data_IF_559378920662
#
_entry.id   IF_559378920662
#
_cell.length_a   1.000
_cell.length_b   1.000
_cell.length_c   1.000
_cell.angle_alpha   90.00
_cell.angle_beta   90.00
_cell.angle_gamma   90.00
#
_symmetry.space_group_name_H-M   'P 1'
#
loop_
_entity.id
_entity.type
_entity.pdbx_description
1 polymer ?
#
# COMPACT_ATOMS: atom_id res chain seq x y z
N UNK A 1 -7.31 -2.17 -11.16
CA UNK A 1 -7.19 -1.01 -12.34
C UNK A 1 -8.80 -1.02 -12.70
N UNK A 2 -9.21 -2.46 -12.80
CA UNK A 2 -10.89 -2.10 -13.51
C UNK A 2 -11.93 -1.22 -12.24
N UNK A 3 -11.72 -1.81 -10.74
CA UNK A 3 -12.47 -1.43 -9.56
C UNK A 3 -12.17 -0.09 -9.39
N UNK A 4 -11.08 0.69 -9.88
CA UNK A 4 -10.91 1.93 -9.49
C UNK A 4 -12.05 2.59 -10.88
N UNK A 5 -11.55 2.09 -12.11
CA UNK A 5 -12.53 2.49 -12.96
C UNK A 5 -14.07 3.20 -12.93
N UNK A 6 -14.63 1.58 -12.65
CA UNK A 6 -16.08 1.59 -12.10
C UNK A 6 -16.45 2.20 -11.07
N UNK A 7 -15.24 2.55 -9.70
CA UNK A 7 -15.54 3.49 -8.45
C UNK A 7 -15.96 5.36 -9.15
N UNK A 8 -14.68 4.92 -9.97
CA UNK A 8 -15.42 6.38 -10.80
C UNK A 8 -16.36 6.76 -11.42
N UNK A 9 -17.21 5.71 -12.09
CA UNK A 9 -18.49 6.00 -12.56
C UNK A 9 -19.15 6.08 -11.79
N UNK A 10 -19.55 5.22 -10.49
CA UNK A 10 -20.31 4.83 -8.97
C UNK A 10 -19.91 6.58 -8.78
N UNK A 11 -18.96 7.04 -8.48
CA UNK A 11 -18.89 8.43 -7.94
C UNK A 11 -19.53 9.35 -8.91
N UNK A 12 -19.89 9.47 -9.88
CA UNK A 12 -20.41 10.25 -11.15
C UNK A 12 -21.95 10.12 -10.93
N UNK A 13 -22.48 8.89 -10.68
CA UNK A 13 -24.03 8.49 -10.61
C UNK A 13 -24.32 9.04 -8.84
N UNK A 14 -23.72 9.00 -8.14
CA UNK A 14 -24.05 8.95 -6.72
C UNK A 14 -23.60 10.60 -6.39
N UNK A 15 -22.57 11.55 -6.84
CA UNK A 15 -22.53 12.46 -6.48
C UNK A 15 -21.79 13.72 -7.85
N UNK A 16 -22.35 13.32 -9.13
CA UNK A 16 -22.10 14.19 -10.63
C UNK A 16 -20.70 14.28 -10.86
N UNK A 17 -19.87 13.47 -9.73
CA UNK A 17 -18.11 13.56 -10.40
C UNK A 17 -17.79 12.32 -10.22
N UNK A 18 -16.34 12.47 -11.28
CA UNK A 18 -15.94 11.25 -11.26
C UNK A 18 -14.71 11.07 -10.11
N UNK A 19 -14.18 12.25 -9.65
CA UNK A 19 -13.12 12.16 -8.54
C UNK A 19 -13.33 13.21 -7.28
N UNK A 20 -13.14 13.60 -6.68
CA UNK A 20 -13.01 14.26 -5.61
C UNK A 20 -11.68 14.50 -4.67
N UNK A 21 -10.97 14.11 -4.76
CA UNK A 21 -9.34 14.28 -4.18
C UNK A 21 -9.69 13.62 -2.73
N UNK A 22 -10.89 13.26 -2.21
CA UNK A 22 -10.77 12.54 -0.80
C UNK A 22 -10.01 11.80 -0.59
N UNK A 23 -9.59 11.80 0.95
CA UNK A 23 -8.23 10.77 1.45
C UNK A 23 -8.26 9.33 0.59
N UNK A 24 -9.71 9.02 0.63
CA UNK A 24 -9.34 7.58 -0.16
C UNK A 24 -9.12 7.46 -1.21
N UNK A 25 -9.90 7.99 -1.85
CA UNK A 25 -9.49 8.23 -3.59
C UNK A 25 -8.16 8.13 -3.99
N UNK A 26 -7.09 9.64 -3.37
CA UNK A 26 -6.13 9.85 -3.20
C UNK A 26 -5.47 8.66 -3.13
N UNK A 27 -5.68 8.04 -1.96
CA UNK A 27 -4.32 6.71 -1.83
C UNK A 27 -4.93 5.68 -2.12
N UNK A 28 -6.47 5.50 -3.32
CA UNK A 28 -6.71 4.55 -4.35
C UNK A 28 -5.60 5.15 -5.42
N UNK A 29 -5.46 6.24 -5.72
CA UNK A 29 -4.42 6.39 -6.71
C UNK A 29 -3.06 5.89 -6.77
N UNK A 30 -2.34 6.37 -5.76
CA UNK A 30 -0.97 5.87 -5.12
C UNK A 30 -0.76 4.47 -4.77
N UNK A 31 -2.08 3.62 -3.91
CA UNK A 31 -1.80 2.49 -4.37
C UNK A 31 -1.62 1.75 -5.88
N UNK A 32 -2.31 2.63 -7.13
CA UNK A 32 -2.08 2.47 -8.23
C UNK A 32 -0.29 2.34 -8.86
N UNK A 33 0.21 3.49 -8.53
CA UNK A 33 1.24 3.81 -8.48
C UNK A 33 2.28 3.27 -8.24
N UNK A 34 1.94 2.90 -6.75
CA UNK A 34 2.81 1.94 -6.26
C UNK A 34 2.95 0.60 -6.68
N UNK A 35 2.11 -0.21 -6.69
CA UNK A 35 1.86 -0.86 -7.46
C UNK A 35 2.57 -1.20 -8.93
N UNK A 36 2.17 -0.29 -9.57
CA UNK A 36 3.23 -0.06 -11.50
C UNK A 36 4.85 0.19 -11.47
N UNK A 37 4.92 0.89 -9.87
CA UNK A 37 6.21 1.00 -10.26
C UNK A 37 6.81 -0.65 -9.60
N UNK A 38 6.44 -1.41 -9.16
CA UNK A 38 7.02 -2.76 -8.60
C UNK A 38 6.96 -3.73 -9.44
N UNK A 39 5.65 -3.20 -10.54
CA UNK A 39 5.95 -4.56 -11.62
C UNK A 39 6.74 -3.65 -12.81
N UNK A 40 6.69 -2.39 -12.79
CA UNK A 40 7.79 -1.75 -13.54
C UNK A 40 9.63 -2.23 -13.39
N UNK A 41 9.57 -2.54 -11.84
CA UNK A 41 11.04 -2.98 -11.39
C UNK A 41 11.24 -4.14 -12.02
N UNK A 42 10.64 -5.38 -12.92
CA UNK A 42 10.72 -6.24 -13.34
C UNK A 42 11.34 -6.03 -14.81
N UNK A 43 11.21 -4.78 -15.55
CA UNK A 43 11.63 -4.65 -16.64
C UNK A 43 13.21 -3.65 -16.63
N UNK A 44 13.57 -3.17 -15.17
CA UNK A 44 15.01 -2.55 -14.97
C UNK A 44 15.64 -3.43 -14.80
N UNK A 45 16.62 -3.38 -15.33
CA UNK A 45 17.66 -4.50 -15.40
C UNK A 45 18.56 -4.17 -13.49
N UNK A 46 18.78 -3.10 -13.01
CA UNK A 46 19.30 -3.22 -11.70
C UNK A 46 18.13 -3.18 -10.73
N UNK A 47 16.75 -3.31 -11.10
CA UNK A 47 15.79 -3.59 -9.86
C UNK A 47 15.15 -4.96 -9.77
N UNK A 48 15.24 -5.99 -10.93
CA UNK A 48 14.58 -7.31 -10.95
C UNK A 48 15.14 -8.24 -10.61
N UNK A 49 15.87 -7.48 -9.40
CA UNK A 49 16.39 -8.77 -8.24
C UNK A 49 15.31 -9.63 -7.34
N UNK A 50 15.16 -10.40 -7.23
CA UNK A 50 14.13 -11.44 -6.60
C UNK A 50 14.14 -11.16 -5.23
N UNK A 51 14.77 -10.34 -4.34
CA UNK A 51 14.74 -9.97 -3.45
C UNK A 51 14.13 -8.56 -3.52
N UNK A 52 14.13 -7.76 -3.84
CA UNK A 52 13.69 -6.25 -3.95
C UNK A 52 12.12 -6.90 -4.19
N UNK A 53 12.11 -7.51 -5.47
CA UNK A 53 10.79 -7.68 -6.06
C UNK A 53 9.47 -8.40 -5.36
N UNK A 54 10.08 -8.73 -4.38
CA UNK A 54 8.90 -9.96 -3.00
C UNK A 54 9.00 -8.60 -1.72
N UNK A 55 10.43 -7.78 -1.39
CA UNK A 55 10.17 -6.78 -0.44
C UNK A 55 9.45 -5.60 -0.57
N UNK A 56 9.71 -5.45 -2.22
CA UNK A 56 8.52 -4.23 -2.63
C UNK A 56 7.09 -4.38 -2.81
N UNK A 57 7.15 -6.16 -2.95
CA UNK A 57 5.25 -6.35 -3.33
C UNK A 57 4.71 -6.54 -1.71
N UNK A 58 5.39 -7.03 -0.70
CA UNK A 58 5.05 -6.58 0.70
C UNK A 58 4.62 -5.12 0.88
N UNK A 59 5.32 -4.11 0.69
CA UNK A 59 5.14 -2.49 0.75
C UNK A 59 4.17 -2.07 -0.12
N UNK A 60 3.71 -2.70 -1.31
CA UNK A 60 2.77 -2.54 -2.41
C UNK A 60 1.31 -3.07 -1.24
N UNK A 61 1.21 -4.50 -1.11
CA UNK A 61 0.49 -4.86 0.09
C UNK A 61 0.35 -3.38 0.92
N UNK A 62 1.04 -3.47 1.70
CA UNK A 62 0.86 -2.62 3.15
C UNK A 62 0.49 -0.89 2.46
N UNK A 63 0.44 -0.59 1.53
CA UNK A 63 -0.26 0.85 0.83
C UNK A 63 -1.90 0.89 0.60
N UNK A 64 -2.67 -0.93 0.52
CA UNK A 64 -3.80 -1.16 0.04
C UNK A 64 -4.31 -1.26 1.88
N UNK A 65 -3.32 -1.97 2.62
CA UNK A 65 -3.66 -1.49 4.28
C UNK A 65 -4.02 -0.43 4.44
N UNK A 66 -3.03 0.32 3.97
CA UNK A 66 -3.40 1.64 4.45
C UNK A 66 -4.45 2.46 4.24
N UNK A 67 -5.15 2.28 2.74
CA UNK A 67 -6.20 2.69 2.29
C UNK A 67 -7.18 2.28 2.68
N UNK A 68 -7.31 1.04 3.83
CA UNK A 68 -8.61 0.46 4.49
C UNK A 68 -8.63 0.65 5.43
N UNK A 69 -7.47 0.85 6.42
CA UNK A 69 -7.16 1.15 7.72
C UNK A 69 -6.73 2.42 8.12
N UNK A 70 -5.20 2.90 7.52
CA UNK A 70 -4.76 3.95 7.20
C UNK A 70 -5.50 5.51 7.34
N UNK A 71 -6.60 5.56 5.77
CA UNK A 71 -7.25 6.42 5.67
C UNK A 71 -8.85 6.64 6.96
N UNK A 72 -9.11 5.60 7.19
CA UNK A 72 -10.12 5.62 8.72
C UNK A 72 -9.70 6.27 9.60
N UNK A 73 -8.63 5.63 9.82
CA UNK A 73 -7.90 6.28 11.28
C UNK A 73 -6.98 6.99 11.59
N UNK A 74 -6.63 7.98 10.88
CA UNK A 74 -5.09 8.49 10.57
C UNK A 74 -5.92 10.13 9.85
N UNK A 75 -6.71 10.06 8.87
CA UNK A 75 -7.00 10.83 8.07
C UNK A 75 -8.31 11.22 8.35
N UNK A 76 -8.99 12.70 8.33
CA UNK A 76 -10.16 12.58 8.40
C UNK A 76 -10.69 13.01 6.82
N UNK A 77 -12.02 12.76 6.70
CA UNK A 77 -12.98 13.02 5.34
C UNK A 77 -14.36 12.76 5.06
N UNK A 78 -14.76 12.58 4.37
CA UNK A 78 -16.16 12.27 4.23
C UNK A 78 -16.47 10.92 4.69
N UNK A 79 -15.49 9.77 4.84
CA UNK A 79 -15.72 8.34 4.82
C UNK A 79 -14.92 7.82 6.27
N UNK A 80 -14.70 8.67 6.97
CA UNK A 80 -14.46 8.68 8.12
C UNK A 80 -15.07 8.07 9.43
N UNK A 81 -15.16 6.37 9.26
CA UNK A 81 -16.70 5.98 10.22
C UNK A 81 -16.12 5.94 11.82
N UNK A 82 -14.46 5.81 12.10
CA UNK A 82 -14.06 5.42 13.54
C UNK A 82 -12.77 6.30 13.88
N UNK A 83 -13.29 7.65 14.04
CA UNK A 83 -12.51 8.83 14.69
C UNK A 83 -11.95 8.77 16.14
N UNK A 84 -12.56 7.41 16.89
CA UNK A 84 -12.76 7.50 18.24
C UNK A 84 -12.09 6.31 18.80
N UNK A 85 -11.42 5.73 17.73
CA UNK A 85 -10.34 3.82 18.30
C UNK A 85 -9.16 3.78 18.24
N UNK A 86 -8.53 5.64 17.93
CA UNK A 86 -7.09 5.43 17.86
C UNK A 86 -6.40 4.60 18.76
N UNK A 87 -6.58 4.22 19.86
CA UNK A 87 -5.90 3.94 20.88
C UNK A 87 -5.14 2.05 20.26
N UNK A 88 -5.58 1.93 19.71
CA UNK A 88 -4.97 0.42 19.26
C UNK A 88 -4.63 0.40 17.70
N UNK A 89 -4.12 1.25 17.32
CA UNK A 89 -3.60 1.68 15.92
C UNK A 89 -1.86 2.04 16.13
N UNK A 90 -1.67 2.48 16.35
CA UNK A 90 0.23 3.25 16.56
C UNK A 90 0.88 2.00 17.26
N UNK A 91 0.19 1.37 17.82
CA UNK A 91 1.27 0.53 18.74
C UNK A 91 1.59 -0.70 17.30
N UNK A 92 0.50 -1.25 16.65
CA UNK A 92 -0.21 -2.40 15.75
C UNK A 92 1.05 -2.07 14.94
N UNK A 93 0.61 -0.87 13.83
CA UNK A 93 1.58 -0.31 13.22
C UNK A 93 2.97 -0.58 13.56
N UNK A 94 3.68 -0.22 14.56
CA UNK A 94 5.33 0.11 15.08
C UNK A 94 5.37 -1.34 15.32
N UNK A 95 4.69 -2.62 15.76
CA UNK A 95 5.37 -3.49 15.60
C UNK A 95 5.55 -4.27 14.45
N UNK A 96 4.30 -3.91 13.31
CA UNK A 96 4.50 -4.91 11.75
C UNK A 96 5.39 -3.67 11.45
N UNK A 97 5.88 -2.63 11.32
CA UNK A 97 7.00 -2.31 10.72
C UNK A 97 8.24 -3.27 11.14
N UNK A 98 8.48 -3.24 12.39
CA UNK A 98 9.50 -3.81 13.02
C UNK A 98 9.44 -4.87 12.39
N UNK A 99 8.03 -6.09 12.49
CA UNK A 99 8.40 -7.59 12.45
C UNK A 99 8.63 -7.44 10.50
N UNK A 100 8.44 -6.66 9.97
CA UNK A 100 8.52 -6.89 8.07
C UNK A 100 10.09 -6.57 8.31
N UNK A 101 10.64 -5.38 9.12
CA UNK A 101 11.77 -5.27 8.98
C UNK A 101 12.52 -6.37 9.33
N UNK A 102 12.49 -6.42 10.55
CA UNK A 102 13.26 -8.18 10.92
C UNK A 102 12.98 -9.40 10.50
N UNK A 103 11.96 -9.63 9.54
CA UNK A 103 11.79 -10.75 8.43
C UNK A 103 12.31 -10.84 7.45
N UNK A 104 12.50 -9.26 6.84
CA UNK A 104 13.77 -8.28 5.61
C UNK A 104 14.68 -9.02 5.48
N UNK A 105 15.23 -8.30 7.16
CA UNK A 105 16.54 -8.67 7.60
C UNK A 105 17.05 -10.29 7.17
N UNK A 106 16.24 -11.04 7.81
CA UNK A 106 16.49 -12.49 7.71
C UNK A 106 16.58 -12.79 6.60
N UNK A 107 15.32 -12.48 5.60
CA UNK A 107 15.54 -13.07 4.76
C UNK A 107 16.49 -12.89 3.15
N UNK A 108 16.59 -11.34 4.10
CA UNK A 108 18.06 -10.96 2.88
C UNK A 108 19.31 -11.68 3.18
N UNK A 109 19.60 -12.36 4.53
CA UNK A 109 21.09 -13.17 5.12
C UNK A 109 20.69 -14.41 4.19
N UNK A 110 19.54 -14.82 4.24
CA UNK A 110 19.65 -15.94 3.73
C UNK A 110 19.43 -15.99 2.42
N UNK A 111 18.93 -14.88 1.43
CA UNK A 111 19.41 -14.79 0.00
C UNK A 111 20.72 -14.07 -0.29
N UNK A 112 21.55 -13.51 0.36
CA UNK A 112 22.89 -13.17 0.21
C UNK A 112 23.75 -14.69 0.24
N UNK A 113 23.23 -15.11 1.34
CA UNK A 113 24.03 -16.89 1.33
C UNK A 113 23.46 -17.31 0.50
N UNK A 114 22.72 -18.17 0.08
CA UNK A 114 21.84 -19.00 -1.24
C UNK A 114 22.18 -18.94 -2.28
N UNK A 115 21.63 -17.47 -2.57
CA UNK A 115 21.29 -16.71 -4.22
C UNK A 115 22.37 -15.48 -4.66
N UNK A 116 22.98 -15.14 -4.02
CA UNK A 116 24.33 -14.15 -4.09
C UNK A 116 25.34 -15.50 -4.85
N UNK A 117 25.59 -15.48 -5.87
CA UNK A 117 26.86 -15.67 -6.85
C UNK A 117 27.27 -14.93 -7.27
#
# INVERSE_FOLDING_TARGET
TIGNFLGGMWANESWGRYWGWDPKETWALISIMVYAFVVHMRLVPGLRGRFGFNMMSVIAFASIIFTYFGVNFYLSGLHSYQSGQQIASINIIIISIILIAILGIVAYIKYAKFYKK
#
